data_IF_552685517073
#
_entry.id   IF_552685517073
#
_cell.length_a   1.000
_cell.length_b   1.000
_cell.length_c   1.000
_cell.angle_alpha   90.00
_cell.angle_beta   90.00
_cell.angle_gamma   90.00
#
_symmetry.space_group_name_H-M   'P 1'
#
loop_
_entity.id
_entity.type
_entity.pdbx_description
1 polymer ?
#
# COMPACT_ATOMS: atom_id res chain seq x y z
N UNK A 1 -26.21 -12.80 2.32
CA UNK A 1 -26.77 -12.74 1.16
C UNK A 1 -27.93 -13.62 0.99
N UNK A 2 -28.87 -14.12 -0.01
CA UNK A 2 -29.89 -14.95 -0.21
C UNK A 2 -29.92 -16.12 0.13
N UNK A 3 -28.50 -16.77 0.34
CA UNK A 3 -28.38 -18.22 0.89
C UNK A 3 -28.29 -18.28 2.75
N UNK A 4 -28.69 -17.19 3.27
CA UNK A 4 -28.49 -16.77 4.34
C UNK A 4 -26.94 -16.93 5.54
N UNK A 5 -26.38 -16.57 4.58
CA UNK A 5 -25.16 -16.50 4.60
C UNK A 5 -25.01 -14.94 5.12
N UNK A 6 -24.27 -14.45 6.19
CA UNK A 6 -24.04 -13.09 7.10
C UNK A 6 -22.26 -12.50 6.24
N UNK A 7 -22.37 -12.12 5.32
CA UNK A 7 -21.77 -11.22 4.45
C UNK A 7 -21.11 -9.47 4.71
N UNK A 8 -20.24 -8.81 5.02
CA UNK A 8 -20.01 -8.04 5.76
C UNK A 8 -19.30 -7.15 5.05
N UNK A 9 -19.73 -6.56 3.81
CA UNK A 9 -19.43 -5.90 2.85
C UNK A 9 -18.47 -4.72 3.35
N UNK A 10 -17.38 -4.56 2.80
CA UNK A 10 -16.19 -3.46 3.46
C UNK A 10 -16.38 -3.10 4.70
N UNK A 11 -16.66 -3.97 5.53
CA UNK A 11 -15.85 -4.18 7.09
C UNK A 11 -14.26 -3.35 7.27
N UNK A 12 -13.64 -3.60 6.17
CA UNK A 12 -12.45 -2.72 6.85
C UNK A 12 -12.69 -1.09 6.51
N UNK A 13 -13.28 -0.59 5.98
CA UNK A 13 -13.36 0.33 5.80
C UNK A 13 -14.64 1.25 7.22
N UNK A 14 -15.69 0.18 7.35
CA UNK A 14 -16.52 0.69 8.37
C UNK A 14 -15.87 0.22 9.99
N UNK A 15 -15.52 -0.50 10.13
CA UNK A 15 -14.45 -1.08 11.14
C UNK A 15 -13.40 0.24 11.52
N UNK A 16 -12.54 0.82 11.28
CA UNK A 16 -12.07 2.00 11.37
C UNK A 16 -12.72 2.96 12.52
N UNK A 17 -13.92 3.66 12.47
CA UNK A 17 -14.41 4.63 13.51
C UNK A 17 -15.03 3.55 14.33
N UNK A 18 -15.38 2.34 14.21
CA UNK A 18 -15.26 1.78 15.94
C UNK A 18 -14.44 1.36 16.85
N UNK A 19 -13.08 1.31 15.68
CA UNK A 19 -11.76 0.68 16.22
C UNK A 19 -10.61 2.01 17.11
N UNK A 20 -11.07 2.93 15.78
CA UNK A 20 -10.42 4.25 17.00
C UNK A 20 -11.28 4.55 18.00
N UNK A 21 -12.84 4.46 18.13
CA UNK A 21 -13.44 4.90 19.50
C UNK A 21 -12.83 3.92 20.31
N UNK A 22 -12.55 2.98 20.41
CA UNK A 22 -12.25 2.00 20.87
C UNK A 22 -11.21 1.66 21.57
N UNK A 23 -9.77 1.91 20.78
CA UNK A 23 -8.71 2.11 21.23
C UNK A 23 -8.45 3.27 21.76
N UNK A 24 -9.20 4.51 21.28
CA UNK A 24 -9.44 5.87 22.59
C UNK A 24 -9.64 5.51 23.65
N UNK A 25 -10.93 5.00 24.00
CA UNK A 25 -11.32 4.95 25.36
C UNK A 25 -10.38 4.20 26.12
N UNK A 26 -9.48 3.56 25.88
CA UNK A 26 -8.72 2.36 26.27
C UNK A 26 -6.75 3.27 26.71
N UNK A 27 -7.45 4.31 26.35
CA UNK A 27 -6.02 5.43 26.16
C UNK A 27 -5.17 5.06 25.01
N UNK A 28 -4.95 4.82 24.07
CA UNK A 28 -4.21 3.91 23.16
C UNK A 28 -3.45 5.42 22.51
N UNK A 29 -2.09 5.53 22.15
CA UNK A 29 -1.30 6.27 21.99
C UNK A 29 -1.68 6.56 20.51
N UNK A 30 -1.78 7.99 20.03
CA UNK A 30 -1.26 7.87 18.46
C UNK A 30 -1.41 7.33 17.40
N UNK A 31 0.48 6.87 17.80
CA UNK A 31 0.69 5.45 16.83
C UNK A 31 -0.20 4.17 16.67
N UNK A 32 0.16 3.94 18.07
CA UNK A 32 -1.07 2.88 17.69
C UNK A 32 -2.52 3.07 17.57
N UNK A 33 -3.09 4.22 17.32
CA UNK A 33 -3.96 4.60 16.22
C UNK A 33 -4.20 4.55 15.17
N UNK A 34 -2.91 4.97 14.78
CA UNK A 34 -2.61 5.05 13.35
C UNK A 34 -2.19 3.75 12.89
N UNK A 35 -1.49 2.97 13.37
CA UNK A 35 -0.91 1.33 13.45
C UNK A 35 -2.51 0.85 13.15
N UNK A 36 -2.82 0.69 14.15
CA UNK A 36 -4.11 -0.32 13.66
C UNK A 36 -5.06 0.01 13.16
N UNK A 37 -5.81 1.36 12.49
CA UNK A 37 -6.27 1.90 11.64
C UNK A 37 -6.01 1.75 10.31
N UNK A 38 -4.54 1.75 10.17
CA UNK A 38 -3.64 1.30 8.72
C UNK A 38 -4.23 -0.43 8.49
N UNK A 39 -4.06 -0.90 9.43
CA UNK A 39 -3.95 -2.72 9.49
C UNK A 39 -5.73 -2.93 9.22
N UNK A 40 -5.93 -2.17 9.99
CA UNK A 40 -7.84 -2.41 9.49
C UNK A 40 -8.23 -2.26 8.02
N UNK A 41 -7.62 -1.11 7.64
CA UNK A 41 -8.27 -0.54 6.29
C UNK A 41 -7.73 -1.55 4.96
N UNK A 42 -6.54 -1.58 5.60
CA UNK A 42 -5.43 -2.34 3.86
C UNK A 42 -5.56 -4.28 4.13
N UNK A 43 -6.49 -5.03 5.41
CA UNK A 43 -6.12 -6.40 5.34
C UNK A 43 -6.99 -7.21 4.49
N UNK A 44 -8.04 -6.73 3.77
CA UNK A 44 -8.66 -7.15 2.97
C UNK A 44 -8.24 -7.00 1.33
N UNK A 45 -7.40 -5.58 1.66
CA UNK A 45 -6.37 -5.72 0.17
C UNK A 45 -5.36 -6.74 -0.50
N UNK A 46 -4.93 -7.42 0.95
CA UNK A 46 -3.86 -8.27 0.19
C UNK A 46 -4.62 -9.79 0.33
N UNK A 47 -5.56 -10.04 0.41
CA UNK A 47 -6.84 -11.29 -0.11
C UNK A 47 -6.72 -11.13 -1.42
N UNK A 48 -7.55 -9.84 -1.60
CA UNK A 48 -7.40 -9.73 -3.45
C UNK A 48 -6.75 -9.19 -4.15
N UNK A 49 -5.28 -8.91 -3.94
CA UNK A 49 -4.56 -9.02 -4.40
C UNK A 49 -4.12 -10.71 -4.63
N UNK A 50 -4.04 -11.28 -4.04
CA UNK A 50 -3.90 -12.85 -4.24
C UNK A 50 -4.87 -13.15 -5.31
N UNK A 51 -6.07 -13.25 -4.81
CA UNK A 51 -7.39 -13.95 -5.57
C UNK A 51 -7.54 -13.15 -6.78
N UNK A 52 -6.64 -12.16 -7.20
CA UNK A 52 -6.86 -11.34 -8.54
C UNK A 52 -5.33 -11.75 -9.30
N UNK A 53 -4.58 -12.77 -8.64
CA UNK A 53 -3.31 -12.60 -9.14
C UNK A 53 -2.59 -11.54 -9.70
N UNK A 54 -2.62 -10.14 -8.47
CA UNK A 54 -1.81 -8.89 -9.18
C UNK A 54 -0.34 -9.28 -8.68
N UNK A 55 -0.17 -8.11 -10.14
CA UNK A 55 1.31 -8.38 -10.51
C UNK A 55 2.38 -7.47 -9.06
N UNK A 56 3.36 -7.54 -8.71
CA UNK A 56 4.54 -6.76 -8.29
C UNK A 56 3.93 -5.49 -8.11
N UNK A 57 3.86 -4.66 -9.20
CA UNK A 57 3.69 -3.33 -9.15
C UNK A 57 2.58 -2.93 -8.23
N UNK A 58 1.40 -3.52 -8.57
CA UNK A 58 -0.17 -3.14 -7.39
C UNK A 58 0.23 -3.63 -6.17
N UNK A 59 0.74 -5.13 -5.53
CA UNK A 59 1.28 -5.50 -4.37
C UNK A 59 2.17 -4.69 -3.53
N UNK A 60 3.41 -4.20 -4.47
CA UNK A 60 4.15 -3.21 -3.99
C UNK A 60 3.69 -1.41 -3.54
N UNK A 61 2.75 -0.76 -4.32
CA UNK A 61 2.00 0.15 -3.57
C UNK A 61 1.37 -0.04 -2.51
N UNK A 62 0.69 -1.49 -2.30
CA UNK A 62 0.00 -2.13 -1.21
C UNK A 62 0.46 -1.78 0.05
N UNK A 63 1.51 -2.34 -0.03
CA UNK A 63 2.98 -2.20 0.71
C UNK A 63 3.47 -0.86 1.20
N UNK A 64 3.89 -0.40 0.22
CA UNK A 64 4.23 1.07 0.35
C UNK A 64 2.89 2.35 1.03
N UNK A 65 1.63 1.96 0.83
CA UNK A 65 0.92 2.58 2.09
C UNK A 65 0.76 1.98 3.11
N UNK A 66 0.97 1.07 3.50
CA UNK A 66 1.19 0.05 4.88
C UNK A 66 2.23 1.29 6.03
N UNK A 67 1.95 0.90 6.94
CA UNK A 67 2.89 1.16 7.88
C UNK A 67 3.97 0.33 8.27
N UNK A 68 3.56 -1.39 8.42
CA UNK A 68 4.04 -2.30 8.41
C UNK A 68 3.93 -3.35 7.53
N UNK A 69 4.66 -3.51 6.38
CA UNK A 69 4.01 -4.51 5.48
C UNK A 69 4.12 -5.93 6.15
N UNK A 70 4.98 -6.57 7.08
CA UNK A 70 5.09 -7.45 7.57
C UNK A 70 4.24 -7.65 8.44
N UNK A 71 3.75 -6.76 9.40
CA UNK A 71 2.67 -7.55 10.32
C UNK A 71 1.28 -7.38 9.26
N UNK A 72 1.14 -6.46 8.05
CA UNK A 72 0.21 -6.73 7.38
C UNK A 72 -0.32 -8.24 6.59
N UNK A 73 0.76 -8.66 6.38
CA UNK A 73 1.07 -9.87 5.63
C UNK A 73 0.50 -11.24 7.04
N UNK A 74 1.27 -10.99 7.83
CA UNK A 74 0.94 -11.96 9.33
C UNK A 74 -0.77 -11.67 9.60
N UNK A 75 -1.39 -10.39 9.77
CA UNK A 75 -2.56 -10.12 9.80
C UNK A 75 -3.60 -10.81 8.56
N UNK A 76 -3.01 -10.84 6.91
CA UNK A 76 -3.71 -11.76 6.37
C UNK A 76 -3.62 -12.97 5.98
N UNK A 77 -2.63 -13.38 6.47
CA UNK A 77 -1.87 -15.29 6.85
C UNK A 77 -3.16 -15.63 8.13
N UNK A 78 -2.62 -14.82 9.29
CA UNK A 78 -4.23 -15.50 10.39
C UNK A 78 -5.76 -15.19 9.82
N UNK A 79 -6.05 -14.31 9.73
CA UNK A 79 -7.20 -14.17 8.88
C UNK A 79 -7.67 -15.10 7.85
N UNK A 80 -6.86 -15.52 7.06
CA UNK A 80 -7.22 -16.71 6.05
C UNK A 80 -7.35 -17.58 6.44
N UNK A 81 -6.37 -17.89 7.74
CA UNK A 81 -6.17 -19.29 8.52
C UNK A 81 -7.57 -19.44 9.67
N UNK A 82 -8.10 -18.35 10.17
CA UNK A 82 -8.93 -18.23 11.07
C UNK A 82 -10.20 -18.63 10.46
N UNK A 83 -10.75 -18.30 8.98
CA UNK A 83 -11.83 -18.59 8.49
C UNK A 83 -12.21 -20.08 8.55
N UNK A 84 -11.43 -21.04 9.11
CA UNK A 84 -11.61 -22.55 9.12
C UNK A 84 -11.85 -23.08 7.79
N UNK A 85 -11.14 -22.56 6.64
CA UNK A 85 -11.72 -23.21 5.46
C UNK A 85 -10.17 -23.96 4.68
N UNK A 86 -10.13 -24.28 3.54
CA UNK A 86 -9.22 -25.07 3.11
C UNK A 86 -7.55 -24.81 3.21
N UNK A 87 -6.87 -25.15 4.06
CA UNK A 87 -5.37 -24.96 4.51
C UNK A 87 -4.47 -24.94 3.40
N UNK A 88 -4.71 -25.66 2.16
CA UNK A 88 -4.27 -25.85 1.48
C UNK A 88 -3.76 -24.32 0.60
N UNK A 89 -5.01 -23.70 0.17
CA UNK A 89 -5.53 -22.36 0.22
C UNK A 89 -5.01 -21.04 0.78
N UNK A 90 -4.89 -21.47 1.94
CA UNK A 90 -4.39 -20.02 3.10
C UNK A 90 -2.47 -20.42 3.07
N UNK A 91 -1.87 -21.39 2.69
CA UNK A 91 -1.21 -22.03 2.48
C UNK A 91 -0.31 -21.32 0.96
N UNK A 92 -1.41 -21.31 -0.03
CA UNK A 92 -0.73 -20.76 -1.16
C UNK A 92 -0.76 -18.99 -0.88
N UNK A 93 -2.00 -18.48 -0.32
CA UNK A 93 -2.02 -16.87 -0.38
C UNK A 93 -0.63 -16.96 0.58
N UNK A 94 -0.22 -17.41 1.90
CA UNK A 94 0.86 -16.90 2.45
C UNK A 94 1.99 -16.91 1.44
N UNK A 95 2.07 -17.76 0.83
CA UNK A 95 3.44 -18.43 0.24
C UNK A 95 3.49 -16.77 -1.00
N UNK A 96 2.18 -16.32 -1.68
CA UNK A 96 1.93 -15.47 -2.60
C UNK A 96 2.49 -14.07 -1.78
N UNK A 97 1.63 -13.72 -0.82
CA UNK A 97 2.34 -12.56 0.02
C UNK A 97 3.22 -12.48 0.31
N UNK A 98 4.31 -13.62 0.89
CA UNK A 98 5.95 -13.51 1.09
C UNK A 98 6.61 -13.43 -0.03
N UNK A 99 6.15 -13.08 -1.09
CA UNK A 99 6.81 -13.46 -2.52
C UNK A 99 6.44 -12.11 -2.85
N UNK A 100 5.82 -11.55 -2.71
CA UNK A 100 4.90 -9.94 -3.20
C UNK A 100 5.92 -8.93 -2.33
N UNK A 101 6.05 -9.35 -0.56
CA UNK A 101 6.44 -8.78 0.33
C UNK A 101 8.36 -8.52 -0.37
N UNK A 102 9.35 -10.19 -0.18
CA UNK A 102 10.34 -9.98 -0.66
C UNK A 102 10.74 -8.94 -2.69
N UNK A 103 9.62 -8.95 -3.23
CA UNK A 103 10.13 -8.22 -4.28
C UNK A 103 9.39 -6.82 -3.91
N UNK A 104 8.65 -6.10 -3.23
CA UNK A 104 8.56 -4.65 -2.94
C UNK A 104 10.20 -4.79 -2.04
N UNK A 105 10.31 -5.20 -0.90
CA UNK A 105 11.51 -4.80 -0.02
C UNK A 105 13.35 -4.67 -1.10
N UNK A 106 12.84 -5.80 -2.16
CA UNK A 106 13.98 -5.67 -3.45
C UNK A 106 13.59 -4.44 -4.29
N UNK A 107 12.62 -3.71 -4.40
CA UNK A 107 12.45 -2.73 -4.45
C UNK A 107 12.95 -1.30 -4.58
N UNK A 108 12.53 -1.46 -2.79
CA UNK A 108 13.13 -0.45 -1.96
C UNK A 108 14.11 -0.30 -1.90
N UNK A 109 15.55 -1.59 -1.85
CA UNK A 109 16.64 -1.82 -2.15
C UNK A 109 17.39 -0.79 -3.15
N UNK A 110 16.43 -0.18 -4.53
CA UNK A 110 16.68 0.15 -5.34
C UNK A 110 16.83 1.47 -5.11
N UNK A 111 17.65 2.82 -5.93
CA UNK A 111 17.73 4.20 -6.35
C UNK A 111 16.04 4.38 -6.30
N UNK A 112 15.56 5.39 -5.18
CA UNK A 112 14.63 5.78 -5.40
C UNK A 112 14.49 7.05 -5.56
N UNK A 113 13.25 8.13 -7.00
CA UNK A 113 13.33 9.36 -7.12
C UNK A 113 13.74 9.93 -5.81
N UNK A 114 14.41 11.62 -5.85
CA UNK A 114 14.41 12.48 -5.17
C UNK A 114 14.33 13.61 -5.53
N UNK A 115 13.71 14.95 -4.64
CA UNK A 115 13.99 15.79 -5.04
C UNK A 115 14.46 16.66 -5.77
N UNK A 116 15.74 16.55 -5.68
CA UNK A 116 16.84 17.37 -6.30
C UNK A 116 17.23 16.32 -7.65
N UNK A 117 16.78 14.93 -7.90
CA UNK A 117 16.73 14.72 -9.04
C UNK A 117 15.64 15.24 -9.88
N UNK A 118 14.52 15.69 -9.80
CA UNK A 118 13.78 16.45 -10.33
C UNK A 118 14.27 17.44 -10.58
N UNK A 119 14.16 18.09 -9.71
CA UNK A 119 14.84 19.60 -9.86
C UNK A 119 16.16 19.45 -11.11
N UNK A 120 17.02 18.44 -10.68
CA UNK A 120 18.24 18.48 -12.05
C UNK A 120 17.43 18.08 -13.69
N UNK A 121 16.16 17.60 -13.64
CA UNK A 121 15.56 17.55 -14.58
C UNK A 121 14.59 18.61 -15.10
N UNK A 122 14.39 19.75 -14.35
CA UNK A 122 14.02 20.90 -14.71
C UNK A 122 12.24 21.34 -14.31
N UNK A 123 12.31 20.20 -12.99
CA UNK A 123 10.87 21.24 -12.21
C UNK A 123 11.58 21.63 -11.18
N UNK A 124 10.49 22.89 -11.11
CA UNK A 124 10.74 23.84 -9.73
C UNK A 124 10.51 23.52 -8.68
N UNK A 125 11.20 23.80 -7.80
CA UNK A 125 10.53 23.93 -6.37
C UNK A 125 9.55 24.44 -5.74
N UNK A 126 8.07 23.55 -5.33
CA UNK A 126 7.30 24.47 -4.46
C UNK A 126 6.10 23.32 -4.37
N UNK A 127 4.98 24.56 -4.33
CA UNK A 127 4.17 23.00 -3.61
C UNK A 127 3.68 22.07 -4.21
N UNK A 128 3.78 21.69 -5.61
CA UNK A 128 3.67 20.58 -6.68
C UNK A 128 4.93 19.52 -6.12
N UNK A 129 5.96 19.72 -5.49
CA UNK A 129 6.93 18.60 -4.92
C UNK A 129 6.60 17.62 -4.63
N UNK A 130 5.74 17.95 -3.39
CA UNK A 130 5.42 16.24 -2.62
C UNK A 130 4.54 15.51 -3.58
N UNK A 131 3.62 15.84 -4.36
CA UNK A 131 3.22 15.36 -5.21
C UNK A 131 3.86 14.30 -6.57
N UNK A 132 4.37 15.48 -6.98
CA UNK A 132 5.67 14.80 -8.11
C UNK A 132 6.73 13.53 -7.49
N UNK A 133 6.89 13.33 -6.32
CA UNK A 133 7.82 12.81 -5.59
C UNK A 133 6.69 11.46 -5.91
N UNK A 134 5.55 11.60 -4.68
CA UNK A 134 4.85 10.42 -4.46
C UNK A 134 4.71 9.82 -5.94
N UNK A 135 4.37 10.46 -7.26
CA UNK A 135 4.06 10.09 -8.61
C UNK A 135 5.36 9.23 -8.91
N UNK A 136 6.37 10.20 -8.83
CA UNK A 136 7.55 9.07 -9.28
C UNK A 136 8.16 8.01 -8.41
N UNK A 137 7.55 7.87 -7.21
CA UNK A 137 7.75 6.63 -6.52
C UNK A 137 7.09 5.70 -6.97
N UNK A 138 5.57 6.37 -7.22
CA UNK A 138 4.58 5.03 -7.57
C UNK A 138 5.00 4.52 -8.86
N UNK A 139 5.74 5.61 -9.91
CA UNK A 139 5.80 4.46 -11.14
C UNK A 139 6.96 3.84 -11.12
N UNK A 140 8.23 4.32 -10.09
CA UNK A 140 9.38 3.46 -9.64
C UNK A 140 8.83 1.87 -8.94
N UNK A 141 7.93 2.36 -8.09
CA UNK A 141 7.52 0.73 -7.52
C UNK A 141 6.54 0.25 -8.12
N UNK A 142 6.37 0.69 -9.05
CA UNK A 142 5.49 0.05 -10.36
C UNK A 142 6.40 -0.83 -11.40
N UNK A 143 7.44 -0.70 -11.27
CA UNK A 143 8.97 -1.44 -12.10
C UNK A 143 9.48 -0.63 -13.12
N UNK A 144 9.20 0.55 -13.31
CA UNK A 144 9.65 2.10 -14.14
C UNK A 144 10.58 2.02 -13.84
N UNK A 145 12.42 2.28 -14.52
CA UNK A 145 13.40 2.40 -14.63
C UNK A 145 13.29 3.91 -13.57
N UNK A 146 14.66 4.32 -13.09
CA UNK A 146 14.54 5.44 -12.18
C UNK A 146 14.53 7.00 -12.96
N UNK A 147 15.23 6.85 -14.73
CA UNK A 147 15.20 8.23 -14.99
C UNK A 147 13.87 8.09 -15.90
N UNK A 148 13.42 7.27 -16.36
CA UNK A 148 12.09 6.87 -16.71
C UNK A 148 10.97 7.51 -15.77
N UNK A 149 10.78 7.09 -14.45
CA UNK A 149 10.34 7.79 -13.29
C UNK A 149 10.17 8.90 -13.26
N UNK A 150 11.05 9.66 -12.87
CA UNK A 150 11.47 10.73 -13.33
C UNK A 150 11.04 11.89 -14.05
N UNK A 151 11.80 11.51 -15.18
CA UNK A 151 11.29 11.87 -16.87
C UNK A 151 9.91 11.84 -17.25
N UNK A 152 9.14 10.90 -16.61
CA UNK A 152 7.62 10.99 -17.13
C UNK A 152 6.92 11.83 -15.81
N UNK A 153 7.57 11.64 -14.28
CA UNK A 153 6.99 12.71 -13.30
C UNK A 153 7.20 14.10 -14.10
N UNK A 154 8.41 14.54 -14.53
CA UNK A 154 8.84 16.11 -14.61
C UNK A 154 7.83 16.74 -16.01
N UNK A 155 7.35 15.83 -16.90
CA UNK A 155 6.36 15.80 -17.91
C UNK A 155 5.09 15.88 -17.79
N UNK A 156 4.91 15.30 -16.68
CA UNK A 156 3.25 15.64 -15.75
C UNK A 156 3.19 16.62 -14.96
N UNK A 157 4.12 17.15 -14.29
CA UNK A 157 4.09 18.63 -13.31
C UNK A 157 5.01 19.48 -13.70
N UNK A 158 5.74 19.42 -14.79
CA UNK A 158 6.34 20.32 -14.86
C UNK A 158 5.31 21.64 -15.83
N UNK A 159 4.49 21.02 -16.76
CA UNK A 159 3.49 22.29 -17.10
C UNK A 159 2.52 22.66 -16.31
N UNK A 160 1.96 22.50 -14.96
CA UNK A 160 1.32 22.58 -13.98
C UNK A 160 1.96 24.15 -13.42
N UNK A 161 3.29 24.19 -13.14
CA UNK A 161 4.29 24.81 -12.56
C UNK A 161 4.26 26.69 -13.81
N UNK A 162 4.22 26.38 -14.87
CA UNK A 162 4.14 27.63 -15.78
C UNK A 162 3.35 28.70 -15.91
N UNK A 163 1.82 28.49 -15.26
CA UNK A 163 0.54 29.01 -15.34
C UNK A 163 0.37 29.97 -13.93
N UNK A 164 1.48 30.07 -13.11
CA UNK A 164 1.64 30.65 -12.30
C UNK A 164 2.78 32.26 -12.34
#
# INVERSE_FOLDING_TARGET
DQNGNYQSCEHEIAGVPLLSAMLSRIGAGKDMLAYCENMCRLHMRTHICFYMNLGEGQTNLLFDESICPHDLVLLAVCDARGKGGCTEKSDEEEQFLKERLAAYEKALSMPMPSGDMLIAQGMKAGRGMAQALKEARRLRLCGAGLEDAIRQTVIKFGKENDHE
#
